data_IF_108899884206
#
_entry.id   IF_108899884206
#
_cell.length_a   1.000
_cell.length_b   1.000
_cell.length_c   1.000
_cell.angle_alpha   90.00
_cell.angle_beta   90.00
_cell.angle_gamma   90.00
#
_symmetry.space_group_name_H-M   'P 1'
#
loop_
_entity.id
_entity.type
_entity.pdbx_description
1 polymer ?
#
# COMPACT_ATOMS: atom_id res chain seq x y z
N UNK A 1 13.35 7.18 3.62
CA UNK A 1 12.91 8.07 4.65
C UNK A 1 12.51 7.09 6.35
N UNK A 2 11.36 6.42 6.23
CA UNK A 2 11.72 5.16 7.64
C UNK A 2 12.54 4.09 7.39
N UNK A 3 12.95 3.44 6.07
CA UNK A 3 13.89 2.69 5.95
C UNK A 3 15.10 2.54 6.55
N UNK A 4 15.52 3.83 5.85
CA UNK A 4 16.92 4.94 6.52
C UNK A 4 16.90 4.83 7.67
N UNK A 5 16.15 5.44 8.51
CA UNK A 5 16.01 5.63 9.93
C UNK A 5 16.14 4.11 10.85
N UNK A 6 15.90 3.11 10.21
CA UNK A 6 16.28 1.89 11.03
C UNK A 6 14.95 1.25 11.49
N UNK A 7 13.68 1.76 10.67
CA UNK A 7 12.37 0.45 10.39
C UNK A 7 12.45 -0.30 9.87
N UNK A 8 13.46 -1.17 9.48
CA UNK A 8 13.82 -2.09 8.24
C UNK A 8 12.88 -3.48 8.49
N UNK A 9 12.24 -3.98 9.75
CA UNK A 9 11.18 -5.22 9.74
C UNK A 9 10.22 -4.87 9.98
N UNK A 10 9.61 -3.28 9.93
CA UNK A 10 8.40 -2.97 10.75
C UNK A 10 8.23 -2.24 8.88
N UNK A 11 6.87 -2.74 8.40
CA UNK A 11 6.16 -2.65 7.61
C UNK A 11 5.06 -1.74 8.10
N UNK A 12 4.22 -0.17 7.49
CA UNK A 12 3.15 0.05 7.94
C UNK A 12 2.06 -0.21 8.15
N UNK A 13 1.09 -1.02 9.24
CA UNK A 13 0.02 -2.05 8.71
C UNK A 13 -1.01 -1.82 8.43
N UNK A 14 -1.28 -0.18 7.80
CA UNK A 14 -2.22 0.58 7.59
C UNK A 14 -1.68 2.08 6.74
N UNK A 15 -2.23 1.84 5.35
CA UNK A 15 -1.81 2.89 4.71
C UNK A 15 -2.61 3.86 4.65
N UNK A 16 -2.69 5.09 4.94
CA UNK A 16 -4.00 6.11 4.19
C UNK A 16 -2.84 7.01 2.97
N UNK A 17 -3.70 7.44 1.99
CA UNK A 17 -3.76 7.86 0.87
C UNK A 17 -4.81 9.34 0.48
N UNK A 18 -4.33 10.08 0.58
CA UNK A 18 -5.33 11.38 0.67
C UNK A 18 -5.33 11.60 -1.23
N UNK A 19 -6.31 11.74 -1.87
CA UNK A 19 -6.69 12.11 -2.99
C UNK A 19 -6.03 10.72 -3.82
N UNK A 20 -6.96 9.25 -3.74
CA UNK A 20 -6.47 8.30 -4.94
C UNK A 20 -6.62 8.76 -6.37
N UNK A 21 -7.67 9.71 -6.37
CA UNK A 21 -7.84 10.25 -7.93
C UNK A 21 -8.26 8.99 -8.63
N UNK A 22 -7.90 8.63 -9.53
CA UNK A 22 -8.75 7.62 -10.51
C UNK A 22 -8.23 6.22 -10.31
N UNK A 23 -7.24 6.39 -9.52
CA UNK A 23 -6.62 5.02 -9.74
C UNK A 23 -6.43 4.36 -8.32
N UNK A 24 -6.21 3.35 -7.22
CA UNK A 24 -5.72 2.86 -6.12
C UNK A 24 -4.13 2.52 -6.38
N UNK A 25 -3.58 2.50 -7.32
CA UNK A 25 -2.35 1.97 -7.65
C UNK A 25 -1.15 2.42 -6.24
N UNK A 26 -1.29 3.63 -6.14
CA UNK A 26 0.08 2.90 -4.94
C UNK A 26 -0.81 2.54 -3.65
N UNK A 27 -2.42 2.82 -3.24
CA UNK A 27 -2.60 1.58 -2.04
C UNK A 27 -2.37 0.70 -2.32
N UNK A 28 -2.76 0.22 -3.70
CA UNK A 28 -2.65 -1.34 -4.21
C UNK A 28 -1.42 -1.90 -3.62
N UNK A 29 -0.01 -1.28 -4.44
CA UNK A 29 1.36 -1.55 -4.11
C UNK A 29 1.50 -1.60 -2.69
N UNK A 30 1.15 -0.72 -1.73
CA UNK A 30 0.99 -0.83 -0.30
C UNK A 30 0.56 -2.24 0.00
N UNK A 31 -0.57 -2.21 -0.71
CA UNK A 31 -1.07 -3.76 0.07
C UNK A 31 -0.16 -4.89 -0.14
N UNK A 32 -0.07 -4.65 -2.00
CA UNK A 32 0.96 -5.70 -2.12
C UNK A 32 2.18 -6.09 -1.78
N UNK A 33 2.93 -5.06 -1.12
CA UNK A 33 4.11 -4.84 -0.03
C UNK A 33 4.28 -5.28 0.68
N UNK A 34 3.22 -5.23 1.58
CA UNK A 34 2.89 -5.96 3.05
C UNK A 34 1.78 -5.01 4.00
N UNK A 35 1.12 -3.84 3.50
CA UNK A 35 -0.09 -3.17 4.39
C UNK A 35 -0.95 -4.16 4.79
N UNK A 36 -1.44 -4.26 6.08
CA UNK A 36 -2.94 -5.04 6.40
C UNK A 36 -3.93 -4.04 5.31
N UNK A 37 -4.03 -2.98 5.81
CA UNK A 37 -5.36 -2.28 5.37
C UNK A 37 -4.85 -0.69 4.59
N UNK A 38 -5.99 -0.53 3.63
CA UNK A 38 -5.76 1.02 2.72
C UNK A 38 -7.10 1.48 3.12
N UNK A 39 -6.47 2.81 3.35
CA UNK A 39 -7.58 3.81 3.74
C UNK A 39 -7.45 4.93 2.78
N UNK A 40 -8.26 4.71 1.83
CA UNK A 40 -8.53 5.98 0.58
C UNK A 40 -9.00 7.56 0.70
N UNK A 41 -8.92 8.35 1.25
CA UNK A 41 -9.44 9.50 1.19
C UNK A 41 -9.80 9.91 -0.07
N UNK A 42 -10.88 10.61 -0.72
CA UNK A 42 -10.90 11.50 -1.67
C UNK A 42 -12.29 11.85 -1.44
N UNK A 43 -12.72 13.37 -1.90
CA UNK A 43 -13.84 13.98 -2.63
C UNK A 43 -14.86 13.16 -3.38
N UNK A 44 -14.24 12.38 -4.14
CA UNK A 44 -15.20 11.75 -5.27
C UNK A 44 -14.92 10.51 -5.43
N UNK A 45 -16.61 9.95 -5.07
CA UNK A 45 -16.79 8.31 -5.59
C UNK A 45 -15.73 7.76 -6.87
N UNK A 46 -14.83 8.01 -7.19
CA UNK A 46 -14.34 7.63 -8.63
C UNK A 46 -13.31 6.69 -8.70
N UNK A 47 -13.49 5.31 -8.25
CA UNK A 47 -12.23 4.18 -8.39
C UNK A 47 -12.83 3.00 -9.56
N UNK A 48 -12.89 2.73 -10.49
CA UNK A 48 -13.15 1.81 -11.72
C UNK A 48 -12.47 0.62 -11.35
N UNK A 49 -13.57 -0.28 -11.23
CA UNK A 49 -13.39 -1.96 -10.81
C UNK A 49 -12.08 -2.35 -11.56
N UNK A 50 -12.32 -1.95 -12.66
CA UNK A 50 -12.15 -2.73 -14.03
C UNK A 50 -10.56 -2.41 -14.02
N UNK A 51 -10.53 -1.22 -14.27
CA UNK A 51 -9.13 -0.36 -14.69
C UNK A 51 -8.26 -0.82 -13.25
N UNK A 52 -8.52 -0.75 -11.63
CA UNK A 52 -7.93 -1.07 -10.59
C UNK A 52 -7.36 -2.45 -10.23
N UNK A 53 -8.75 -3.36 -11.12
CA UNK A 53 -8.18 -5.08 -11.52
C UNK A 53 -6.90 -4.61 -12.27
N UNK A 54 -6.81 -4.24 -13.47
CA UNK A 54 -5.76 -4.20 -14.43
C UNK A 54 -4.41 -3.53 -14.16
N UNK A 55 -4.24 -2.57 -13.33
CA UNK A 55 -3.90 -2.02 -12.00
C UNK A 55 -2.53 -3.21 -11.45
N UNK A 56 -3.57 -3.95 -10.69
CA UNK A 56 -3.61 -4.64 -9.59
C UNK A 56 -2.59 -6.00 -10.74
N UNK A 57 -3.11 -6.65 -11.30
CA UNK A 57 -2.70 -7.79 -12.29
C UNK A 57 -0.94 -7.49 -12.75
N UNK A 58 -0.55 -5.90 -13.74
CA UNK A 58 0.02 -5.47 -13.85
C UNK A 58 1.08 -5.04 -12.54
N UNK A 59 0.58 -4.70 -11.11
CA UNK A 59 1.70 -4.90 -10.03
C UNK A 59 1.84 -6.27 -9.67
N UNK A 60 1.19 -7.29 -9.71
CA UNK A 60 1.96 -8.37 -9.42
C UNK A 60 2.30 -8.95 -10.11
N UNK A 61 2.48 -8.58 -11.90
CA UNK A 61 3.19 -9.62 -12.41
C UNK A 61 4.89 -8.91 -12.35
N UNK A 62 5.18 -7.06 -12.22
CA UNK A 62 6.12 -6.38 -11.69
C UNK A 62 6.52 -7.07 -10.78
N UNK A 63 6.38 -7.55 -9.59
CA UNK A 63 6.55 -8.02 -8.17
C UNK A 63 6.96 -9.17 -8.46
N UNK A 64 6.22 -10.22 -9.24
CA UNK A 64 7.07 -11.40 -9.39
C UNK A 64 8.02 -11.71 -10.37
N UNK A 65 8.17 -10.63 -11.40
CA UNK A 65 9.69 -10.69 -12.53
C UNK A 65 10.45 -9.77 -11.39
N UNK A 66 10.50 -8.93 -10.31
CA UNK A 66 11.18 -8.62 -9.38
C UNK A 66 11.70 -7.42 -10.53
N UNK A 67 11.08 -6.66 -11.30
CA UNK A 67 11.10 -5.58 -12.17
C UNK A 67 11.73 -4.46 -11.74
N UNK A 68 13.35 -4.07 -11.95
CA UNK A 68 13.66 -2.56 -11.99
C UNK A 68 12.17 -1.55 -12.64
N UNK A 69 12.70 -0.62 -11.85
CA UNK A 69 11.94 0.67 -12.19
C UNK A 69 12.64 1.56 -13.47
N UNK A 70 11.83 1.95 -14.71
CA UNK A 70 12.34 2.75 -15.40
C UNK A 70 13.59 3.72 -15.23
N UNK A 71 14.06 4.09 -16.11
CA UNK A 71 15.52 4.90 -15.69
C UNK A 71 14.74 5.99 -16.69
N UNK A 72 16.02 7.49 -16.25
CA UNK A 72 16.07 8.16 -17.31
C UNK A 72 16.70 8.08 -18.73
N UNK A 73 16.82 6.94 -19.29
CA UNK A 73 16.45 6.59 -21.20
C UNK A 73 15.38 6.24 -21.10
N UNK A 74 14.53 5.53 -20.64
CA UNK A 74 12.76 5.43 -20.69
C UNK A 74 12.25 6.73 -20.40
N UNK A 75 12.75 7.52 -19.46
CA UNK A 75 11.16 8.33 -18.99
C UNK A 75 12.25 9.31 -19.22
N UNK A 76 13.11 9.87 -19.94
CA UNK A 76 14.24 10.85 -20.22
C UNK A 76 13.95 12.36 -19.42
N UNK A 77 12.51 12.80 -18.98
CA UNK A 77 12.33 14.16 -18.36
C UNK A 77 12.18 13.81 -16.61
N UNK A 78 12.04 12.04 -16.41
CA UNK A 78 12.03 11.72 -14.79
C UNK A 78 13.09 12.80 -13.50
N UNK A 79 12.70 13.61 -13.33
CA UNK A 79 13.13 14.18 -11.73
C UNK A 79 12.51 14.14 -10.38
N UNK A 80 13.00 13.34 -9.56
CA UNK A 80 14.51 13.38 -9.35
C UNK A 80 15.17 11.90 -9.86
N UNK A 81 16.81 12.06 -10.02
CA UNK A 81 17.49 10.66 -10.63
C UNK A 81 17.30 10.24 -9.21
N UNK A 82 17.29 9.09 -9.34
CA UNK A 82 17.87 7.48 -8.24
C UNK A 82 19.01 7.30 -8.62
N UNK A 83 19.45 7.20 -7.39
CA UNK A 83 20.97 6.30 -6.94
C UNK A 83 21.23 5.03 -7.62
N UNK A 84 19.70 4.25 -7.58
CA UNK A 84 19.75 3.07 -7.69
C UNK A 84 18.05 2.44 -7.95
N UNK A 85 18.06 2.39 -9.76
CA UNK A 85 16.48 1.84 -10.07
C UNK A 85 16.42 0.45 -10.27
N UNK A 86 17.21 -0.56 -9.34
CA UNK A 86 17.14 -2.01 -9.04
C UNK A 86 15.87 -2.11 -8.10
N UNK A 87 15.20 -2.86 -8.45
CA UNK A 87 14.47 -3.80 -7.49
C UNK A 87 14.75 -3.97 -6.30
N UNK A 88 14.17 -2.97 -5.06
CA UNK A 88 14.82 -3.13 -3.75
C UNK A 88 14.71 -4.69 -2.85
N UNK A 89 15.62 -5.21 -3.38
CA UNK A 89 15.90 -6.81 -2.79
C UNK A 89 15.78 -6.29 -1.13
N UNK A 90 16.64 -5.38 -0.68
CA UNK A 90 17.32 -4.77 0.82
C UNK A 90 16.00 -4.94 2.10
N UNK A 91 14.66 -4.44 1.30
CA UNK A 91 13.24 -3.71 1.90
C UNK A 91 12.31 -5.20 1.38
N UNK A 92 12.30 -5.59 0.44
CA UNK A 92 11.42 -6.70 -0.48
C UNK A 92 12.84 -8.17 -0.71
N UNK A 93 13.25 -9.14 0.41
CA UNK A 93 13.69 -9.70 0.30
C UNK A 93 12.92 -10.60 -0.10
N UNK A 94 13.57 -11.78 -0.39
CA UNK A 94 12.90 -13.42 -1.10
C UNK A 94 12.11 -14.06 -0.01
N UNK A 95 12.62 -13.92 1.70
CA UNK A 95 11.33 -14.57 2.13
C UNK A 95 9.88 -13.45 2.50
N UNK A 96 10.17 -12.23 1.95
CA UNK A 96 9.22 -10.80 2.11
C UNK A 96 7.98 -11.58 1.03
N UNK A 97 8.73 -11.74 -0.24
CA UNK A 97 8.04 -11.64 -1.38
C UNK A 97 7.34 -12.74 -1.46
N UNK A 98 7.52 -14.25 -1.11
CA UNK A 98 7.30 -15.19 -0.42
C UNK A 98 5.79 -15.14 0.11
N UNK A 99 5.97 -14.26 1.39
CA UNK A 99 4.95 -13.89 2.13
C UNK A 99 3.72 -13.31 1.52
N UNK A 100 4.23 -12.47 0.62
CA UNK A 100 3.32 -10.85 0.31
C UNK A 100 2.63 -10.86 -1.03
N UNK A 101 3.45 -12.34 -1.66
CA UNK A 101 2.87 -12.54 -3.42
C UNK A 101 2.11 -13.92 -3.15
N UNK A 102 2.32 -14.35 -1.62
CA UNK A 102 1.23 -16.07 -1.09
C UNK A 102 -0.32 -15.40 -1.88
N UNK A 103 -0.50 -16.66 -3.05
CA UNK A 103 -1.48 -16.76 -3.65
C UNK A 103 -2.92 -16.15 -2.81
N UNK A 104 -3.13 -16.75 -1.37
CA UNK A 104 -4.16 -16.07 -1.00
C UNK A 104 -4.60 -15.11 -0.61
N UNK A 105 -3.17 -14.38 -0.45
CA UNK A 105 -2.90 -13.11 -0.40
C UNK A 105 -3.21 -12.02 -1.39
N UNK A 106 -2.77 -12.49 -2.66
CA UNK A 106 -3.14 -11.85 -4.16
C UNK A 106 -4.46 -12.10 -4.49
N UNK A 107 -5.70 -13.41 -3.77
CA UNK A 107 -7.15 -13.15 -4.05
C UNK A 107 -7.31 -12.44 -2.86
N UNK A 108 -7.09 -12.27 -1.57
CA UNK A 108 -7.93 -11.34 -1.08
C UNK A 108 -7.60 -9.71 -1.39
N UNK A 109 -6.51 -9.36 -2.01
CA UNK A 109 -6.66 -8.31 -2.61
C UNK A 109 -7.42 -8.34 -3.60
N UNK A 110 -7.74 -8.61 -4.64
CA UNK A 110 -8.58 -8.85 -5.54
C UNK A 110 -9.89 -8.73 -5.19
N UNK A 111 -10.66 -9.61 -4.19
CA UNK A 111 -11.72 -9.71 -3.50
C UNK A 111 -12.01 -8.60 -2.74
N UNK A 112 -11.05 -7.60 -2.12
CA UNK A 112 -11.09 -6.18 -1.79
C UNK A 112 -11.04 -5.04 -2.21
N UNK A 113 -10.70 -4.94 -4.04
CA UNK A 113 -10.80 -4.34 -4.82
C UNK A 113 -12.36 -4.37 -5.49
N UNK A 114 -12.95 -5.78 -5.73
CA UNK A 114 -14.42 -5.64 -6.22
C UNK A 114 -15.21 -5.69 -5.52
N UNK A 115 -15.21 -5.41 -3.94
CA UNK A 115 -15.84 -5.36 -2.86
C UNK A 115 -15.22 -4.51 -1.32
N UNK A 116 -15.18 -3.16 -1.82
CA UNK A 116 -15.21 -2.12 -1.11
C UNK A 116 -15.45 -2.27 -0.16
N UNK A 117 -15.11 -2.17 1.49
CA UNK A 117 -16.05 -1.88 2.43
C UNK A 117 -16.58 -3.09 2.80
N UNK A 118 -16.71 -3.92 2.09
CA UNK A 118 -17.20 -5.49 2.85
C UNK A 118 -16.48 -5.89 3.68
N UNK A 119 -17.22 -6.41 4.63
CA UNK A 119 -16.04 -7.68 5.64
C UNK A 119 -15.46 -8.02 5.03
N UNK A 120 -14.02 -8.28 5.60
CA UNK A 120 -12.93 -8.90 5.08
C UNK A 120 -12.12 -8.21 4.30
N UNK A 121 -12.70 -7.27 3.66
CA UNK A 121 -12.13 -6.09 2.85
C UNK A 121 -11.13 -5.45 3.10
N UNK A 122 -9.77 -5.27 2.36
CA UNK A 122 -8.78 -4.73 2.97
C UNK A 122 -8.51 -3.01 2.92
N UNK A 123 -9.86 -3.33 1.52
CA UNK A 123 -9.50 -1.34 1.14
C UNK A 123 -10.94 -0.92 1.32
N UNK A 124 -11.00 0.62 2.24
CA UNK A 124 -11.78 1.08 2.78
C UNK A 124 -11.67 2.82 2.37
N UNK A 125 -12.31 2.81 1.58
CA UNK A 125 -12.65 4.10 0.65
C UNK A 125 -13.62 4.81 1.67
N UNK A 126 -12.98 6.21 1.77
CA UNK A 126 -14.28 7.41 2.80
C UNK A 126 -13.95 8.24 2.02
N UNK A 127 -15.37 8.68 1.79
CA UNK A 127 -15.82 10.07 0.67
C UNK A 127 -16.20 11.27 1.36
N UNK A 128 -16.43 12.31 1.72
CA UNK A 128 -16.94 13.52 2.36
C UNK A 128 -18.00 13.99 1.70
N UNK A 129 -18.80 13.31 1.03
CA UNK A 129 -20.19 13.43 -0.04
C UNK A 129 -21.11 12.04 1.04
N UNK A 130 -20.37 11.35 1.41
CA UNK A 130 -21.81 10.10 1.84
C UNK A 130 -22.18 10.16 3.48
N UNK A 131 -23.69 10.34 2.88
CA UNK A 131 -24.22 10.77 4.33
C UNK A 131 -24.15 9.68 5.56
N UNK A 132 -23.66 8.76 5.23
CA UNK A 132 -23.66 7.52 6.08
C UNK A 132 -22.57 7.37 7.15
N UNK A 133 -21.48 8.40 6.90
CA UNK A 133 -20.61 7.90 7.82
C UNK A 133 -20.08 8.85 8.90
N UNK A 134 -21.18 8.97 9.66
CA UNK A 134 -21.00 8.87 11.11
C UNK A 134 -20.04 7.60 11.65
N UNK A 135 -18.50 8.15 11.84
CA UNK A 135 -17.44 7.26 12.35
C UNK A 135 -17.11 7.88 13.55
N UNK A 136 -17.12 7.08 14.61
CA UNK A 136 -16.42 7.74 15.58
C UNK A 136 -15.21 7.61 15.92
N UNK A 137 -14.41 9.08 15.36
CA UNK A 137 -13.09 8.96 14.93
C UNK A 137 -12.46 8.74 16.40
N UNK A 138 -13.29 8.86 17.47
CA UNK A 138 -12.52 8.76 19.12
C UNK A 138 -12.84 6.95 19.49
N UNK A 139 -11.84 6.38 19.00
CA UNK A 139 -11.25 5.33 19.33
C UNK A 139 -9.76 4.83 18.58
N UNK A 140 -8.21 5.90 18.68
CA UNK A 140 -7.44 5.86 17.99
C UNK A 140 -6.57 5.73 19.42
N UNK A 141 -6.59 4.77 19.98
CA UNK A 141 -5.77 4.21 21.26
C UNK A 141 -3.91 4.18 20.63
N UNK A 142 -3.36 5.47 20.59
CA UNK A 142 -2.29 5.64 20.38
C UNK A 142 -1.74 4.53 21.19
N UNK A 143 -0.55 3.43 20.35
CA UNK A 143 0.94 3.07 20.86
C UNK A 143 1.73 3.47 21.33
N UNK A 144 1.60 3.87 22.84
CA UNK A 144 2.72 4.66 23.53
C UNK A 144 4.00 3.44 23.31
N UNK A 145 4.93 3.79 22.78
CA UNK A 145 6.30 3.13 22.96
C UNK A 145 6.28 3.28 24.35
N UNK A 146 7.01 1.58 24.74
CA UNK A 146 7.11 1.74 25.90
C UNK A 146 9.01 1.92 26.20
N UNK A 147 8.69 2.98 26.47
CA UNK A 147 10.27 3.28 26.82
C UNK A 147 10.54 2.02 28.44
N UNK A 148 11.42 1.45 28.29
CA UNK A 148 12.23 0.12 28.66
C UNK A 148 13.18 1.31 29.39
N UNK A 149 12.86 1.45 30.67
CA UNK A 149 14.14 2.14 31.54
C UNK A 149 14.97 0.75 32.42
N UNK A 150 15.83 0.83 31.95
CA UNK A 150 16.86 -0.15 33.12
C UNK A 150 16.92 0.81 33.70
N UNK A 151 17.09 0.56 34.98
CA UNK A 151 17.72 0.94 35.93
C UNK A 151 18.68 -0.34 36.29
N UNK A 152 20.08 -0.09 36.69
CA UNK A 152 20.95 -0.37 37.16
C UNK A 152 21.10 -1.59 38.52
#
# INVERSE_FOLDING_TARGET
MMYEHGYRNCLPKHFAELGPGNSLGVGLAALLTGSEKYLAFDIMEHADIATNLKVFDGLVELFENEKDIPDGKEIPDDQPTLRCYAFPHDILSEERLDRVLAKWRIEQIRYSIERQNAHGSMIHPTFRGSRSALFPILRWSFCEPKVILRNG
#
